data_IF_348008361697
#
_entry.id   IF_348008361697
#
_cell.length_a   1.000
_cell.length_b   1.000
_cell.length_c   1.000
_cell.angle_alpha   90.00
_cell.angle_beta   90.00
_cell.angle_gamma   90.00
#
_symmetry.space_group_name_H-M   'P 1'
#
loop_
_entity.id
_entity.type
_entity.pdbx_description
1 polymer ?
#
# COMPACT_ATOMS: atom_id res chain seq x y z
N UNK A 1 -4.14 -1.20 -15.23
CA UNK A 1 -4.17 -2.32 -15.65
C UNK A 1 -6.00 -2.82 -15.89
N UNK A 2 -6.51 -3.96 -17.15
CA UNK A 2 -7.50 -3.61 -17.70
C UNK A 2 -8.45 -4.95 -17.64
N UNK A 3 -9.44 -4.39 -17.21
CA UNK A 3 -10.41 -5.90 -17.22
C UNK A 3 -11.49 -6.16 -18.20
N UNK A 4 -11.33 -7.01 -18.96
CA UNK A 4 -12.39 -7.10 -20.38
C UNK A 4 -13.73 -8.22 -19.66
N UNK A 5 -14.62 -7.60 -19.66
CA UNK A 5 -15.36 -8.30 -18.99
C UNK A 5 -17.04 -8.81 -19.76
N UNK A 6 -18.39 -9.39 -19.53
CA UNK A 6 -19.56 -9.43 -20.15
C UNK A 6 -20.06 -8.19 -19.69
N UNK A 7 -21.27 -7.77 -20.19
CA UNK A 7 -22.00 -6.68 -19.91
C UNK A 7 -22.59 -6.65 -18.19
N UNK A 8 -23.09 -7.97 -17.96
CA UNK A 8 -23.56 -8.33 -16.39
C UNK A 8 -22.44 -8.18 -15.83
N UNK A 9 -21.48 -9.12 -16.08
CA UNK A 9 -20.16 -9.07 -15.17
C UNK A 9 -19.46 -7.60 -14.38
N UNK A 10 -19.83 -6.35 -15.02
CA UNK A 10 -19.10 -4.83 -14.80
C UNK A 10 -19.37 -4.86 -13.17
N UNK A 11 -20.69 -4.94 -12.43
CA UNK A 11 -21.63 -4.66 -11.37
C UNK A 11 -20.44 -5.43 -10.40
N UNK A 12 -20.39 -6.55 -10.77
CA UNK A 12 -19.38 -7.57 -9.55
C UNK A 12 -18.08 -7.19 -9.59
N UNK A 13 -17.09 -7.08 -10.99
CA UNK A 13 -15.57 -6.59 -11.05
C UNK A 13 -15.31 -4.89 -10.85
N UNK A 14 -16.84 -4.21 -10.62
CA UNK A 14 -16.16 -2.83 -10.23
C UNK A 14 -16.62 -2.79 -8.30
N UNK A 15 -17.46 -3.49 -7.97
CA UNK A 15 -17.48 -3.97 -6.94
C UNK A 15 -16.57 -4.49 -5.90
N UNK A 16 -16.21 -5.71 -6.22
CA UNK A 16 -14.44 -6.28 -6.20
C UNK A 16 -13.80 -5.48 -5.82
N UNK A 17 -13.14 -4.66 -6.52
CA UNK A 17 -12.62 -3.66 -7.17
C UNK A 17 -12.26 -2.79 -5.79
N UNK A 18 -13.53 -2.18 -5.60
CA UNK A 18 -13.74 -1.42 -4.57
C UNK A 18 -13.40 -2.23 -2.97
N UNK A 19 -14.04 -3.29 -3.00
CA UNK A 19 -13.46 -4.14 -1.39
C UNK A 19 -12.05 -4.62 -1.53
N UNK A 20 -11.15 -4.76 -2.70
CA UNK A 20 -9.93 -5.09 -2.03
C UNK A 20 -9.14 -4.00 -1.95
N UNK A 21 -9.69 -2.56 -2.77
CA UNK A 21 -8.54 -1.42 -2.28
C UNK A 21 -8.79 -0.66 -1.28
N UNK A 22 -10.10 -0.72 -0.69
CA UNK A 22 -10.03 -0.17 0.87
C UNK A 22 -8.68 -1.29 2.03
N UNK A 23 -8.87 -2.05 1.61
CA UNK A 23 -8.02 -2.71 2.81
C UNK A 23 -6.58 -2.89 2.36
N UNK A 24 -6.26 -2.68 0.66
CA UNK A 24 -5.01 -2.60 0.61
C UNK A 24 -4.56 -1.38 0.85
N UNK A 25 -5.26 0.03 0.82
CA UNK A 25 -5.11 1.15 1.49
C UNK A 25 -4.38 1.26 2.99
N UNK A 26 -5.45 0.83 3.99
CA UNK A 26 -5.50 0.26 5.47
C UNK A 26 -4.16 0.04 5.46
N UNK A 27 -3.48 -0.93 4.77
CA UNK A 27 -2.60 -1.47 4.93
C UNK A 27 -1.06 -0.80 5.13
N UNK A 28 -1.30 0.69 3.92
CA UNK A 28 -0.41 1.71 4.07
C UNK A 28 -0.61 2.83 4.94
N UNK A 29 -1.68 2.57 5.98
CA UNK A 29 -2.10 3.55 6.69
C UNK A 29 -3.25 4.79 6.48
N UNK A 30 -3.95 4.96 5.50
CA UNK A 30 -4.84 5.27 5.13
C UNK A 30 -6.61 4.37 5.79
N UNK A 31 -6.31 5.34 6.53
CA UNK A 31 -8.02 3.84 7.62
C UNK A 31 -9.33 5.14 6.59
N UNK A 32 -9.03 6.20 6.47
CA UNK A 32 -10.18 7.50 5.50
C UNK A 32 -9.52 7.52 4.52
N UNK A 33 -10.83 6.94 3.41
CA UNK A 33 -10.62 6.89 1.80
C UNK A 33 -11.86 7.59 1.32
N UNK A 34 -11.56 9.10 1.15
CA UNK A 34 -12.82 9.52 -0.15
C UNK A 34 -12.95 8.36 -1.08
N UNK A 35 -14.31 8.20 -1.71
CA UNK A 35 -14.29 8.32 -2.76
C UNK A 35 -15.62 9.26 -3.86
N UNK A 36 -14.99 9.21 -4.97
CA UNK A 36 -15.73 10.43 -6.21
C UNK A 36 -16.09 9.73 -7.07
N UNK A 37 -17.37 9.75 -7.64
CA UNK A 37 -17.89 9.48 -8.73
C UNK A 37 -18.08 11.03 -9.47
N UNK A 38 -16.70 10.59 -10.68
CA UNK A 38 -17.07 11.51 -12.02
C UNK A 38 -17.36 11.34 -13.16
N UNK A 39 -18.43 11.90 -13.25
CA UNK A 39 -19.59 12.06 -14.20
C UNK A 39 -19.09 12.04 -15.85
N UNK A 40 -19.77 12.51 -16.60
CA UNK A 40 -19.18 12.87 -17.83
C UNK A 40 -18.77 14.31 -18.04
N UNK A 41 -17.48 14.21 -18.80
CA UNK A 41 -16.89 16.15 -19.13
C UNK A 41 -18.07 16.23 -20.66
N UNK A 42 -18.18 17.81 -20.49
CA UNK A 42 -18.85 18.37 -22.04
C UNK A 42 -17.79 17.98 -23.02
N UNK A 43 -16.45 17.56 -23.40
CA UNK A 43 -15.74 16.36 -24.51
C UNK A 43 -15.37 15.40 -24.33
N UNK A 44 -16.59 14.34 -24.66
CA UNK A 44 -16.66 13.42 -24.56
C UNK A 44 -16.75 12.43 -25.85
N UNK A 45 -16.37 11.01 -25.87
CA UNK A 45 -16.92 10.19 -26.77
C UNK A 45 -17.81 9.38 -26.75
N UNK A 46 -18.86 8.27 -27.36
CA UNK A 46 -19.30 7.84 -27.26
C UNK A 46 -20.95 8.18 -27.21
N UNK A 47 -21.62 7.16 -27.32
CA UNK A 47 -23.22 8.01 -27.32
C UNK A 47 -23.84 7.99 -25.45
N UNK A 48 -24.38 8.85 -25.88
CA UNK A 48 -25.31 9.19 -24.50
C UNK A 48 -25.99 8.19 -23.54
N UNK A 49 -26.81 7.56 -24.06
CA UNK A 49 -26.88 5.89 -23.68
C UNK A 49 -25.85 5.29 -23.21
N UNK A 50 -24.59 5.34 -23.54
CA UNK A 50 -23.55 4.22 -22.77
C UNK A 50 -22.72 5.27 -21.58
N UNK A 51 -22.79 6.38 -21.85
CA UNK A 51 -22.64 7.50 -20.70
C UNK A 51 -23.83 7.06 -19.35
N UNK A 52 -24.98 7.11 -19.66
CA UNK A 52 -26.18 7.00 -19.02
C UNK A 52 -25.93 5.54 -18.19
N UNK A 53 -26.10 4.27 -18.95
CA UNK A 53 -25.55 3.17 -18.54
C UNK A 53 -24.16 3.30 -17.32
N UNK A 54 -23.49 3.59 -17.92
CA UNK A 54 -22.33 3.65 -16.97
C UNK A 54 -22.07 4.38 -15.81
N UNK A 55 -22.47 5.51 -16.12
CA UNK A 55 -22.85 6.40 -14.22
C UNK A 55 -23.92 5.58 -13.76
N UNK A 56 -25.03 5.47 -13.87
CA UNK A 56 -25.66 4.43 -13.33
C UNK A 56 -25.06 3.00 -12.82
N UNK A 57 -24.65 2.51 -13.46
CA UNK A 57 -23.82 1.09 -12.82
C UNK A 57 -23.15 1.17 -12.02
N UNK A 58 -21.70 2.17 -12.46
CA UNK A 58 -20.78 2.71 -11.08
C UNK A 58 -21.67 3.58 -9.59
N UNK A 59 -22.75 3.96 -9.85
CA UNK A 59 -23.43 4.66 -8.44
C UNK A 59 -23.71 3.46 -8.14
N UNK A 60 -24.81 2.67 -8.79
CA UNK A 60 -25.40 1.52 -7.69
C UNK A 60 -24.29 0.40 -7.25
N UNK A 61 -23.42 0.63 -7.74
CA UNK A 61 -22.40 -0.07 -7.28
C UNK A 61 -21.97 -0.01 -6.10
N UNK A 62 -21.41 1.69 -6.09
CA UNK A 62 -20.76 2.04 -4.94
C UNK A 62 -22.11 2.59 -3.70
N UNK A 63 -23.24 3.17 -4.08
CA UNK A 63 -24.31 2.84 -3.12
C UNK A 63 -24.70 1.49 -3.06
N UNK A 64 -24.95 0.40 -3.44
CA UNK A 64 -25.21 -1.03 -2.81
C UNK A 64 -23.83 -1.57 -2.22
N UNK A 65 -22.45 -1.04 -2.13
CA UNK A 65 -21.28 -1.40 -1.04
C UNK A 65 -22.03 -0.66 0.44
N UNK A 66 -23.04 0.30 0.00
CA UNK A 66 -22.96 1.41 1.76
C UNK A 66 -21.44 2.06 1.98
N UNK A 67 -20.89 2.46 0.30
CA UNK A 67 -19.91 3.17 0.53
C UNK A 67 -19.83 4.91 0.36
N UNK A 68 -20.40 5.87 1.59
CA UNK A 68 -20.07 7.71 1.14
C UNK A 68 -19.05 7.53 -0.17
N UNK A 69 -19.88 8.37 -0.87
CA UNK A 69 -19.33 8.58 -1.87
C UNK A 69 -19.54 10.39 -2.42
N UNK A 70 -18.70 11.08 -3.04
CA UNK A 70 -19.36 12.48 -3.84
C UNK A 70 -19.76 12.06 -5.11
N UNK A 71 -19.99 13.14 -5.78
CA UNK A 71 -20.35 13.09 -6.71
C UNK A 71 -20.04 14.44 -7.43
N UNK A 72 -19.12 14.12 -8.78
CA UNK A 72 -18.53 15.28 -9.44
C UNK A 72 -18.64 15.55 -10.49
N UNK A 73 -19.79 16.24 -11.06
CA UNK A 73 -20.12 16.76 -12.44
C UNK A 73 -18.77 16.97 -13.59
N UNK A 74 -18.64 16.67 -14.58
CA UNK A 74 -17.42 16.88 -15.42
C UNK A 74 -15.80 15.81 -14.92
N UNK A 75 -15.98 15.33 -14.30
CA UNK A 75 -14.50 14.71 -13.73
C UNK A 75 -14.11 13.79 -14.61
N UNK A 76 -15.20 12.84 -15.31
CA UNK A 76 -15.25 12.00 -15.94
C UNK A 76 -13.61 11.82 -17.08
N UNK A 77 -13.18 10.74 -17.42
CA UNK A 77 -12.53 11.38 -18.76
C UNK A 77 -13.22 10.82 -20.12
N UNK A 78 -12.73 11.39 -21.08
CA UNK A 78 -13.49 11.19 -22.49
C UNK A 78 -14.26 10.11 -22.72
N UNK A 79 -13.61 9.31 -22.08
CA UNK A 79 -14.29 7.53 -23.00
C UNK A 79 -15.50 6.85 -21.54
N UNK A 80 -15.75 7.54 -20.16
CA UNK A 80 -16.35 7.16 -19.68
C UNK A 80 -16.35 7.61 -18.07
N UNK A 81 -17.41 7.38 -17.14
CA UNK A 81 -17.12 7.85 -15.52
C UNK A 81 -16.50 6.92 -14.93
N UNK A 82 -16.08 7.63 -13.95
CA UNK A 82 -15.28 6.90 -12.88
C UNK A 82 -15.50 6.99 -11.27
N UNK A 83 -14.92 5.94 -10.66
CA UNK A 83 -15.18 6.11 -9.14
C UNK A 83 -13.48 6.34 -9.01
N UNK A 84 -12.86 7.76 -7.74
CA UNK A 84 -11.65 8.14 -7.78
C UNK A 84 -11.38 8.16 -6.12
N UNK A 85 -10.71 7.50 -5.61
CA UNK A 85 -10.16 7.16 -4.70
C UNK A 85 -9.27 7.55 -3.78
N UNK A 86 -9.87 8.77 -2.97
CA UNK A 86 -9.17 10.11 -2.39
C UNK A 86 -8.32 9.59 -0.74
N UNK A 87 -7.20 9.78 -0.99
CA UNK A 87 -6.26 9.60 -0.08
C UNK A 87 -5.81 10.92 1.05
N UNK A 88 -6.27 11.20 2.15
CA UNK A 88 -5.99 12.26 2.80
C UNK A 88 -4.37 11.61 3.85
N UNK A 89 -3.46 12.72 3.63
CA UNK A 89 -2.21 13.03 4.26
C UNK A 89 -1.84 13.73 5.70
N UNK A 90 -1.12 13.06 6.15
CA UNK A 90 -1.04 13.42 7.88
C UNK A 90 -1.30 15.01 7.88
N UNK A 91 -1.50 15.92 6.94
CA UNK A 91 -1.54 17.51 6.83
C UNK A 91 -2.84 17.14 6.32
N UNK A 92 -3.44 16.41 6.26
CA UNK A 92 -5.10 17.01 5.51
C UNK A 92 -5.81 17.22 4.00
N UNK A 93 -4.24 16.51 3.06
CA UNK A 93 -4.53 17.17 1.91
C UNK A 93 -4.75 16.32 0.79
N UNK A 94 -5.59 16.03 -0.31
CA UNK A 94 -5.98 15.43 -0.46
C UNK A 94 -5.80 14.86 -1.48
N UNK A 95 -5.09 13.24 -2.23
CA UNK A 95 -4.77 12.79 -3.48
C UNK A 95 -5.49 11.76 -3.92
N UNK A 96 -5.64 12.05 -5.14
CA UNK A 96 -6.31 11.20 -6.08
C UNK A 96 -5.40 9.95 -6.21
N UNK A 97 -5.93 8.44 -6.03
CA UNK A 97 -4.74 7.36 -6.55
C UNK A 97 -5.41 6.59 -7.40
N UNK A 98 -6.33 5.94 -6.41
CA UNK A 98 -7.13 4.66 -6.97
C UNK A 98 -7.97 5.38 -7.75
N UNK A 99 -8.59 3.97 -9.15
CA UNK A 99 -9.43 4.65 -9.68
C UNK A 99 -9.86 2.76 -10.33
N UNK A 100 -11.57 3.40 -10.71
CA UNK A 100 -11.98 2.24 -11.77
C UNK A 100 -12.91 3.15 -12.42
N UNK A 101 -12.48 2.64 -14.00
CA UNK A 101 -13.05 3.71 -14.89
C UNK A 101 -14.10 2.39 -15.80
N UNK A 102 -15.46 2.95 -16.29
CA UNK A 102 -16.00 2.36 -17.20
C UNK A 102 -15.54 2.41 -18.41
N UNK A 103 -15.45 1.91 -19.52
CA UNK A 103 -15.32 2.25 -20.86
C UNK A 103 -16.07 1.06 -21.59
N UNK A 104 -17.29 2.22 -22.19
CA UNK A 104 -17.66 0.89 -23.22
C UNK A 104 -17.27 1.85 -25.01
N UNK A 105 -16.32 3.02 -25.44
CA UNK A 105 -15.83 3.69 -26.38
C UNK A 105 -14.72 2.77 -26.86
N UNK A 106 -13.93 2.69 -26.15
CA UNK A 106 -12.60 1.70 -26.68
C UNK A 106 -12.43 -0.15 -27.33
N UNK A 107 -13.50 -0.62 -26.07
CA UNK A 107 -13.63 -2.05 -27.32
C UNK A 107 -14.66 -2.15 -27.99
N UNK A 108 -14.95 -0.89 -29.01
CA UNK A 108 -16.10 -1.09 -29.78
C UNK A 108 -15.34 -0.06 -31.38
N UNK A 109 -14.44 0.35 -30.42
CA UNK A 109 -12.90 1.10 -31.14
C UNK A 109 -12.63 0.68 -31.92
N UNK A 110 -12.26 -0.59 -31.39
CA UNK A 110 -11.26 -2.05 -31.85
C UNK A 110 -11.92 -3.46 -31.81
N UNK A 111 -13.09 -2.69 -32.41
CA UNK A 111 -14.10 -3.85 -32.48
C UNK A 111 -14.10 -5.83 -31.74
N UNK A 112 -13.89 -5.25 -30.38
CA UNK A 112 -13.46 -6.52 -29.49
C UNK A 112 -14.87 -7.04 -28.97
N UNK A 113 -14.71 -8.48 -29.18
CA UNK A 113 -15.97 -9.38 -28.88
C UNK A 113 -15.66 -10.67 -28.26
N UNK A 114 -16.60 -10.98 -27.62
CA UNK A 114 -16.05 -12.39 -27.29
C UNK A 114 -17.29 -13.34 -27.62
N UNK A 115 -17.22 -14.76 -27.73
CA UNK A 115 -18.26 -15.89 -28.07
C UNK A 115 -18.98 -16.53 -26.93
N UNK A 116 -20.27 -15.83 -26.72
CA UNK A 116 -21.17 -16.42 -25.93
C UNK A 116 -21.53 -18.16 -25.66
N UNK A 117 -21.82 -18.21 -24.90
CA UNK A 117 -22.71 -19.77 -24.18
C UNK A 117 -23.53 -19.86 -25.75
N UNK A 118 -24.13 -19.08 -26.37
CA UNK A 118 -24.83 -19.53 -27.32
C UNK A 118 -23.83 -19.23 -29.02
N UNK A 119 -23.04 -18.91 -28.63
CA UNK A 119 -22.17 -18.94 -29.98
C UNK A 119 -22.29 -17.67 -30.61
N UNK A 120 -23.28 -16.60 -30.09
CA UNK A 120 -23.37 -15.05 -30.28
C UNK A 120 -22.15 -14.94 -29.99
N UNK A 121 -21.50 -13.45 -31.03
CA UNK A 121 -20.52 -12.61 -31.25
C UNK A 121 -21.22 -11.09 -30.31
N UNK A 122 -20.61 -11.39 -28.77
CA UNK A 122 -21.04 -10.46 -28.39
C UNK A 122 -20.19 -9.13 -28.00
N UNK A 123 -20.03 -7.88 -27.68
CA UNK A 123 -19.27 -6.69 -27.39
C UNK A 123 -18.81 -7.00 -26.09
N UNK A 124 -17.34 -6.53 -25.70
CA UNK A 124 -16.49 -6.68 -24.84
C UNK A 124 -17.02 -5.35 -23.75
N UNK A 125 -17.03 -5.10 -22.56
CA UNK A 125 -16.83 -4.12 -21.80
C UNK A 125 -15.60 -4.30 -20.98
N UNK A 126 -15.18 -3.08 -20.69
CA UNK A 126 -13.70 -2.68 -20.51
C UNK A 126 -13.50 -1.71 -19.11
N UNK A 127 -13.42 -2.44 -18.02
CA UNK A 127 -12.64 -1.57 -16.98
C UNK A 127 -11.46 -1.13 -16.84
N UNK A 128 -10.71 0.54 -16.98
CA UNK A 128 -9.30 0.45 -16.48
C UNK A 128 -9.52 0.77 -15.12
N UNK A 129 -8.40 0.43 -14.18
CA UNK A 129 -8.52 0.40 -12.85
C UNK A 129 -6.82 0.67 -12.65
N UNK A 130 -6.51 1.33 -11.62
CA UNK A 130 -5.05 1.76 -11.21
C UNK A 130 -5.40 1.96 -9.35
N UNK A 131 -4.30 0.94 -8.55
CA UNK A 131 -3.97 0.68 -7.28
C UNK A 131 -3.81 1.81 -7.02
N UNK A 132 -2.49 2.57 -7.24
CA UNK A 132 -1.15 3.11 -6.73
C UNK A 132 -1.47 4.80 -7.69
N UNK A 133 -2.29 4.34 -9.02
CA UNK A 133 -2.02 5.88 -9.86
C UNK A 133 -0.46 5.88 -10.78
N UNK A 134 0.57 6.92 -10.50
CA UNK A 134 1.60 6.77 -10.40
C UNK A 134 2.44 5.93 -9.04
N UNK A 135 3.26 5.00 -9.32
CA UNK A 135 4.15 4.61 -8.76
C UNK A 135 4.77 5.58 -7.69
N UNK A 136 5.26 6.59 -9.07
CA UNK A 136 5.77 7.75 -8.23
C UNK A 136 5.44 8.77 -7.18
N UNK A 137 4.43 8.95 -7.53
CA UNK A 137 3.32 9.61 -6.46
C UNK A 137 2.97 9.35 -5.76
N UNK A 138 2.64 7.73 -5.78
CA UNK A 138 2.22 6.98 -4.27
C UNK A 138 3.05 7.16 -3.76
N UNK A 139 4.84 6.88 -3.73
CA UNK A 139 5.64 6.64 -2.99
C UNK A 139 6.05 8.20 -2.38
N UNK A 140 5.62 9.67 -3.09
CA UNK A 140 5.74 10.05 -2.23
C UNK A 140 4.32 10.68 -1.68
N UNK A 141 3.58 10.51 -1.65
CA UNK A 141 2.41 10.14 -1.00
C UNK A 141 2.73 9.28 0.68
N UNK A 142 2.81 8.24 0.62
CA UNK A 142 3.37 7.37 1.64
C UNK A 142 4.29 8.20 2.60
N UNK A 143 5.86 9.39 2.31
CA UNK A 143 6.43 9.81 2.55
C UNK A 143 5.87 10.45 3.54
N UNK A 144 5.17 11.54 3.14
CA UNK A 144 4.62 12.71 3.02
C UNK A 144 3.34 12.22 4.29
N UNK A 145 2.60 11.10 4.12
CA UNK A 145 2.34 10.83 5.03
C UNK A 145 2.56 10.08 6.31
N UNK A 146 3.68 9.01 5.99
CA UNK A 146 4.46 8.62 7.41
C UNK A 146 5.90 9.69 8.07
N UNK A 147 5.61 10.87 7.23
CA UNK A 147 7.13 11.89 7.47
C UNK A 147 8.49 10.77 7.64
N UNK A 148 8.32 10.33 6.70
CA UNK A 148 9.66 9.67 6.52
C UNK A 148 10.08 8.16 6.88
N UNK A 149 9.38 8.34 8.31
CA UNK A 149 9.45 6.79 8.89
C UNK A 149 8.66 6.05 9.03
N UNK A 150 8.90 5.04 7.98
CA UNK A 150 7.88 3.80 6.87
C UNK A 150 7.19 3.18 7.64
N UNK A 151 6.32 2.10 7.21
CA UNK A 151 5.92 1.09 8.11
C UNK A 151 7.34 -0.08 8.11
N UNK A 152 7.34 -0.80 9.18
CA UNK A 152 8.81 -1.76 9.19
C UNK A 152 8.64 -2.61 7.41
N UNK A 153 7.79 -2.79 7.30
CA UNK A 153 7.66 -3.73 6.32
C UNK A 153 7.83 -3.13 4.90
N UNK A 154 7.75 -2.01 5.03
CA UNK A 154 8.37 -0.51 3.44
C UNK A 154 9.52 0.17 3.97
N UNK A 155 10.08 -0.10 5.10
CA UNK A 155 11.28 1.00 5.34
C UNK A 155 12.46 0.37 4.64
N UNK A 156 13.13 0.93 4.06
CA UNK A 156 14.51 0.35 3.27
C UNK A 156 15.63 -0.33 4.02
N UNK A 157 15.60 0.22 5.28
CA UNK A 157 16.49 0.16 6.16
C UNK A 157 15.25 -0.72 7.07
N UNK A 158 15.02 -2.15 8.05
CA UNK A 158 14.23 -2.66 8.63
C UNK A 158 14.73 -2.24 10.31
N UNK A 159 15.84 -2.69 10.16
CA UNK A 159 16.79 -2.97 11.22
C UNK A 159 18.34 -2.31 11.43
N UNK A 160 18.47 -1.72 12.83
CA UNK A 160 20.10 -1.41 12.87
C UNK A 160 20.53 -1.76 13.89
N UNK A 161 21.56 -3.12 13.51
CA UNK A 161 22.34 -3.62 14.79
C UNK A 161 23.86 -2.49 15.45
N UNK A 162 23.35 -2.02 16.12
CA UNK A 162 24.23 -1.30 16.75
C UNK A 162 25.36 -1.90 18.03
N UNK A 163 26.71 -2.59 18.12
CA UNK A 163 27.38 -2.98 19.21
C UNK A 163 28.20 -1.77 20.11
N UNK A 164 28.29 -1.42 21.15
CA UNK A 164 28.77 -0.60 21.99
C UNK A 164 29.90 -0.17 21.82
N UNK A 165 30.83 -1.63 21.79
CA UNK A 165 32.18 -1.35 21.73
C UNK A 165 32.71 -2.40 20.46
N UNK A 166 33.97 -2.40 19.92
CA UNK A 166 34.63 -3.16 19.14
C UNK A 166 34.49 -4.89 19.40
N UNK A 167 35.24 -4.76 20.96
CA UNK A 167 34.04 -6.52 21.77
C UNK A 167 33.21 -7.24 21.24
N UNK A 168 32.12 -6.16 20.66
CA UNK A 168 30.60 -7.01 21.08
C UNK A 168 30.65 -7.14 19.18
N UNK A 169 31.28 -6.50 18.29
CA UNK A 169 31.19 -6.93 17.18
C UNK A 169 30.88 -8.21 16.81
N UNK A 170 31.18 -9.11 17.15
CA UNK A 170 31.22 -11.03 16.54
C UNK A 170 29.53 -11.45 16.95
N UNK A 171 29.46 -10.60 18.09
CA UNK A 171 27.80 -10.67 18.58
C UNK A 171 26.93 -10.58 17.71
N UNK A 172 27.23 -9.00 17.55
CA UNK A 172 26.30 -8.14 16.18
C UNK A 172 26.89 -8.50 14.84
N UNK A 173 27.43 -8.70 14.63
CA UNK A 173 27.71 -9.74 13.06
C UNK A 173 26.49 -11.38 12.93
N UNK A 174 26.98 -12.27 14.39
CA UNK A 174 25.79 -13.25 14.49
C UNK A 174 24.48 -12.90 14.38
N UNK A 175 23.83 -11.80 14.76
CA UNK A 175 22.38 -11.15 14.95
C UNK A 175 22.23 -10.89 13.59
N UNK A 176 23.14 -9.91 13.01
CA UNK A 176 22.69 -9.31 11.57
C UNK A 176 22.78 -10.23 10.75
N UNK A 177 23.76 -11.01 10.43
CA UNK A 177 23.30 -12.49 9.88
C UNK A 177 22.49 -12.97 10.00
N UNK A 178 21.41 -13.65 11.05
CA UNK A 178 20.84 -14.29 11.21
C UNK A 178 19.77 -13.62 10.89
N UNK A 179 19.73 -12.22 11.19
CA UNK A 179 18.24 -11.84 10.49
C UNK A 179 18.32 -11.31 9.16
N UNK A 180 19.20 -10.78 8.18
CA UNK A 180 19.80 -11.33 7.22
C UNK A 180 19.69 -12.50 6.25
N UNK A 181 19.50 -13.48 7.05
CA UNK A 181 19.22 -14.85 6.78
C UNK A 181 17.78 -15.23 6.40
N UNK A 182 16.74 -14.46 7.33
CA UNK A 182 15.38 -14.83 7.73
C UNK A 182 14.53 -13.51 6.33
N UNK A 183 15.09 -12.77 5.54
CA UNK A 183 14.83 -11.99 4.70
C UNK A 183 15.05 -10.09 5.35
N UNK A 184 15.19 -9.76 6.57
CA UNK A 184 15.50 -8.64 6.69
C UNK A 184 16.60 -8.03 6.09
N UNK A 185 16.10 -6.58 5.79
CA UNK A 185 17.26 -5.58 5.50
C UNK A 185 17.71 -5.20 6.67
N UNK A 186 18.70 -5.33 6.88
CA UNK A 186 19.16 -4.83 8.40
C UNK A 186 20.61 -4.29 8.21
N UNK A 187 21.17 -2.84 8.58
CA UNK A 187 22.50 -2.65 8.73
C UNK A 187 23.09 -3.15 9.77
N UNK A 188 24.34 -3.15 9.77
CA UNK A 188 25.30 -3.07 10.90
C UNK A 188 26.19 -1.60 11.18
N UNK A 189 25.85 -1.46 12.19
CA UNK A 189 26.76 -0.13 12.35
C UNK A 189 27.92 -0.07 13.44
N UNK A 190 28.79 0.07 13.38
CA UNK A 190 29.58 -0.33 13.85
C UNK A 190 30.90 1.03 13.71
N UNK A 191 30.64 1.99 13.52
CA UNK A 191 31.32 3.24 13.31
C UNK A 191 31.74 3.97 14.32
N UNK A 192 32.82 4.70 14.31
CA UNK A 192 33.87 5.23 15.51
C UNK A 192 32.76 5.96 16.23
N UNK A 193 32.10 6.94 16.10
CA UNK A 193 30.89 7.51 17.23
C UNK A 193 30.28 7.01 17.85
N UNK A 194 29.87 7.47 18.85
CA UNK A 194 29.30 7.47 20.34
C UNK A 194 28.18 6.36 19.95
N UNK A 195 27.69 5.25 20.85
CA UNK A 195 26.32 4.88 20.82
C UNK A 195 25.05 5.30 20.62
N UNK A 196 25.10 6.68 21.47
CA UNK A 196 23.95 7.49 21.23
C UNK A 196 23.23 8.24 19.86
N UNK A 197 24.80 8.52 19.34
CA UNK A 197 25.13 9.28 18.22
C UNK A 197 24.58 8.34 17.05
N UNK A 198 24.67 6.76 17.32
CA UNK A 198 24.79 6.26 16.07
C UNK A 198 23.22 5.74 15.86
N UNK A 199 22.77 5.60 17.23
CA UNK A 199 21.31 5.62 17.71
C UNK A 199 20.19 6.67 17.37
N UNK A 200 20.98 8.05 17.48
CA UNK A 200 20.09 9.01 16.78
C UNK A 200 20.03 9.12 15.62
N UNK A 201 21.01 8.80 14.78
CA UNK A 201 21.24 8.62 13.44
C UNK A 201 20.27 7.64 12.98
N UNK A 202 20.29 6.52 12.80
CA UNK A 202 19.21 4.86 12.78
C UNK A 202 17.74 5.59 12.50
N UNK A 203 17.13 6.65 14.01
CA UNK A 203 16.51 7.14 14.30
C UNK A 203 15.92 8.26 13.26
N UNK A 204 16.97 9.08 13.08
CA UNK A 204 16.97 9.85 12.33
C UNK A 204 16.50 9.71 10.63
N UNK A 205 17.16 8.60 10.15
CA UNK A 205 16.80 8.04 9.03
C UNK A 205 15.70 6.83 8.85
N UNK A 206 14.65 6.92 9.90
CA UNK A 206 13.59 6.56 9.74
C UNK A 206 13.54 4.98 10.36
N UNK A 207 14.87 4.76 10.92
CA UNK A 207 14.93 2.91 10.99
C UNK A 207 13.88 2.65 12.34
N UNK A 208 12.98 1.08 11.82
CA UNK A 208 12.14 1.44 12.51
C UNK A 208 12.46 0.23 13.96
N UNK A 209 13.74 -0.31 14.13
CA UNK A 209 13.73 -0.69 15.42
C UNK A 209 15.34 -0.90 15.09
N UNK A 210 16.14 -0.80 16.16
CA UNK A 210 17.71 -0.54 16.58
C UNK A 210 17.85 -1.76 18.03
N UNK A 211 18.39 -2.67 17.36
CA UNK A 211 19.21 -3.28 18.27
C UNK A 211 20.27 -2.95 18.87
N UNK A 212 20.66 -3.17 20.04
CA UNK A 212 22.04 -2.62 20.75
C UNK A 212 22.35 -3.84 21.42
N UNK A 213 23.75 -3.78 20.93
CA UNK A 213 24.78 -4.97 21.88
C UNK A 213 25.58 -4.67 22.80
N UNK A 214 25.51 -4.86 23.79
CA UNK A 214 26.24 -4.56 24.84
C UNK A 214 26.83 -5.89 25.81
N UNK A 215 27.74 -5.23 26.80
CA UNK A 215 28.26 -6.65 27.86
C UNK A 215 27.19 -7.79 28.45
N UNK A 216 25.86 -7.05 28.29
CA UNK A 216 24.50 -8.28 28.81
C UNK A 216 24.34 -9.10 27.51
N UNK A 217 23.91 -8.03 26.61
CA UNK A 217 23.66 -8.89 25.41
C UNK A 217 24.63 -10.39 25.07
N UNK A 218 26.21 -9.88 24.69
CA UNK A 218 27.21 -11.00 24.58
C UNK A 218 26.89 -12.08 26.17
N UNK A 219 27.21 -11.82 27.20
CA UNK A 219 27.24 -12.20 28.01
C UNK A 219 25.63 -13.12 28.22
N UNK A 220 24.58 -12.86 27.56
CA UNK A 220 23.36 -13.45 28.00
C UNK A 220 22.66 -13.79 26.69
N UNK A 221 21.75 -14.71 26.37
CA UNK A 221 20.86 -14.61 25.27
C UNK A 221 20.00 -13.76 25.14
N UNK A 222 20.06 -12.55 24.91
CA UNK A 222 18.93 -11.35 25.58
C UNK A 222 19.25 -10.47 24.17
N UNK A 223 18.13 -9.59 23.48
CA UNK A 223 18.54 -8.59 22.58
C UNK A 223 17.62 -7.63 23.24
N UNK A 224 18.33 -6.37 23.14
CA UNK A 224 17.58 -4.85 23.60
C UNK A 224 17.56 -4.18 22.32
N UNK A 225 16.35 -3.90 22.26
CA UNK A 225 15.38 -3.26 20.82
C UNK A 225 15.30 -2.18 21.57
N UNK A 226 15.12 -0.99 20.63
CA UNK A 226 14.65 0.21 20.33
C UNK A 226 13.83 0.36 19.64
N UNK A 227 12.65 -0.23 19.47
CA UNK A 227 11.73 0.69 18.83
C UNK A 227 10.90 2.26 18.73
N UNK A 228 10.36 2.65 17.69
CA UNK A 228 10.45 3.91 17.64
C UNK A 228 9.12 4.42 18.85
N UNK A 229 8.43 3.87 19.60
CA UNK A 229 7.58 4.15 20.83
C UNK A 229 8.19 3.29 21.81
N UNK A 230 8.59 2.17 21.56
CA UNK A 230 9.14 1.47 23.17
C UNK A 230 10.43 0.43 22.80
N UNK A 231 11.01 0.65 24.13
CA UNK A 231 12.16 -0.45 24.51
C UNK A 231 11.65 -1.36 25.07
N UNK A 232 12.07 -2.59 23.63
CA UNK A 232 11.74 -4.37 25.19
C UNK A 232 13.15 -5.05 24.77
N UNK A 233 12.82 -6.23 26.19
CA UNK A 233 14.25 -6.82 25.67
C UNK A 233 13.63 -8.30 25.93
N UNK A 234 13.89 -9.45 25.20
CA UNK A 234 13.75 -10.92 24.84
C UNK A 234 14.58 -11.63 25.05
N UNK A 235 14.41 -13.36 24.63
CA UNK A 235 15.15 -14.09 24.55
C UNK A 235 15.80 -13.27 22.92
N UNK A 236 17.33 -14.02 22.32
CA UNK A 236 17.63 -13.66 21.39
C UNK A 236 16.48 -14.28 20.36
N UNK A 237 16.35 -15.80 20.12
CA UNK A 237 15.44 -16.49 19.48
C UNK A 237 13.95 -15.37 18.89
N UNK A 238 13.27 -15.18 20.18
CA UNK A 238 11.95 -14.33 20.28
C UNK A 238 11.59 -13.13 19.85
N UNK A 239 13.26 -12.46 20.13
CA UNK A 239 13.45 -11.04 19.83
C UNK A 239 13.32 -10.86 17.96
N UNK A 240 14.23 -11.81 17.52
CA UNK A 240 14.24 -12.01 16.46
C UNK A 240 13.63 -12.52 15.57
N UNK A 241 12.73 -13.54 15.86
CA UNK A 241 11.15 -13.57 15.35
C UNK A 241 10.00 -12.71 15.14
N UNK A 242 10.22 -12.05 16.29
CA UNK A 242 9.26 -10.65 16.31
C UNK A 242 9.51 -9.64 15.50
N UNK A 243 11.27 -9.73 15.37
CA UNK A 243 11.51 -8.62 14.23
C UNK A 243 11.41 -8.79 12.82
N UNK A 244 11.59 -10.17 12.43
CA UNK A 244 10.82 -10.73 11.08
C UNK A 244 9.66 -10.69 11.16
N UNK A 245 9.03 -11.02 12.14
CA UNK A 245 7.35 -10.75 11.64
C UNK A 245 6.71 -8.92 11.41
N UNK A 246 7.71 -8.19 12.30
CA UNK A 246 7.27 -6.97 11.92
C UNK A 246 8.18 -6.70 10.49
N UNK A 247 8.62 -6.78 9.96
CA UNK A 247 9.90 -6.23 9.31
C UNK A 247 9.18 -7.47 8.08
N UNK A 248 8.11 -7.98 7.77
CA UNK A 248 7.23 -8.63 7.00
C UNK A 248 5.73 -8.20 6.55
N UNK A 249 5.23 -7.64 7.74
CA UNK A 249 4.10 -6.84 7.57
C UNK A 249 3.19 -8.03 7.74
N UNK A 250 3.76 -8.92 8.42
CA UNK A 250 2.57 -9.87 8.97
C UNK A 250 1.81 -9.24 10.42
N UNK A 251 0.58 -8.50 10.55
CA UNK A 251 0.18 -8.04 11.74
C UNK A 251 -0.15 -9.13 12.61
N UNK A 252 -0.05 -8.92 13.87
CA UNK A 252 -0.15 -10.28 14.90
C UNK A 252 -1.30 -11.07 14.49
N UNK A 253 -1.97 -11.87 14.09
CA UNK A 253 -2.79 -12.49 14.14
C UNK A 253 -3.83 -11.82 15.23
N UNK A 254 -4.66 -10.97 15.01
CA UNK A 254 -5.32 -11.18 15.85
C UNK A 254 -6.17 -11.82 17.04
N UNK A 255 -5.90 -11.91 17.96
CA UNK A 255 -6.90 -12.16 19.08
C UNK A 255 -7.95 -11.65 19.10
#
# INVERSE_FOLDING_TARGET
>A
GHIFCSADQVASEAARFCRELLPFYRRFGFDDVGIVLSLRPDDRLGEDAWWDRAERELGDVVAGLGLPFEVQPGGGAIYGPKLEFVLRDRRGRAWTCGTIQLDFVMPQRFDLRYVTASGAREPVVMLHRALFGSLERFLGILLEHHGAALPAWLAPEQVAVVPVTDAHLPRAEIVRDTLATAGVRVRLDAGATSLSRRVAIANHDGVPDVVVIGDREVASDTLTIRGRDARWTANAGDAIAELVRRSRGVCASGA
#
